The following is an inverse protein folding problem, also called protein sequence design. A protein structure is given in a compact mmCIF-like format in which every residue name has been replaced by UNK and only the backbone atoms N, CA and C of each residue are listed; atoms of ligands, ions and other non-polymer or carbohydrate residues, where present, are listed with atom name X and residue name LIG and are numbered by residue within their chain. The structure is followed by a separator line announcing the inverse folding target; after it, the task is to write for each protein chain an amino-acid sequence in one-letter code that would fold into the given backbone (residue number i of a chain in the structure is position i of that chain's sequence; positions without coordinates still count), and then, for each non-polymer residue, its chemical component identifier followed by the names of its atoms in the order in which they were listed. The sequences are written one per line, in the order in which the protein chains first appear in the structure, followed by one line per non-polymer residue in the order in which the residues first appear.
data_IF_319303917831
#
_entry.id   IF_319303917831
#
_cell.length_a   1.000
_cell.length_b   1.000
_cell.length_c   1.000
_cell.angle_alpha   90.00
_cell.angle_beta   90.00
_cell.angle_gamma   90.00
#
_symmetry.space_group_name_H-M   'P 1'
#
loop_
_entity.id
_entity.type
_entity.pdbx_description
1 polymer ?
#
# COMPACT_ATOMS: atom_id res chain seq x y z
N UNK A 1 5.54 11.48 3.30
CA UNK A 1 6.52 11.75 4.14
C UNK A 1 5.73 11.92 5.85
N UNK A 2 6.84 10.87 6.25
CA UNK A 2 6.32 10.01 7.75
C UNK A 2 7.87 11.10 8.79
N UNK A 3 6.82 11.55 9.96
CA UNK A 3 7.87 12.01 10.59
C UNK A 3 8.49 10.69 11.74
N UNK A 4 9.57 10.57 11.44
CA UNK A 4 10.45 9.29 12.33
C UNK A 4 9.91 9.26 13.76
N UNK A 5 10.02 8.44 14.46
CA UNK A 5 9.86 7.83 15.81
C UNK A 5 10.27 6.63 16.48
N UNK A 6 11.57 6.50 16.36
CA UNK A 6 11.80 4.93 16.81
C UNK A 6 11.74 3.82 15.97
N UNK A 7 12.53 2.80 16.26
CA UNK A 7 13.03 1.95 14.67
C UNK A 7 11.71 0.87 14.28
N UNK A 8 11.16 1.54 13.57
CA UNK A 8 10.19 0.79 12.78
C UNK A 8 10.12 -0.27 12.64
N UNK A 9 9.28 -1.55 13.40
CA UNK A 9 9.04 -2.66 12.71
C UNK A 9 8.37 -3.06 11.46
N UNK A 10 8.71 -3.38 10.59
CA UNK A 10 8.15 -3.68 9.26
C UNK A 10 7.47 -4.72 9.19
N UNK A 11 6.03 -5.00 8.95
CA UNK A 11 5.02 -5.76 8.87
C UNK A 11 4.06 -5.73 7.93
N UNK A 12 4.21 -6.57 7.05
CA UNK A 12 2.81 -6.74 5.84
C UNK A 12 2.06 -7.87 6.17
N UNK A 13 0.51 -7.83 5.79
CA UNK A 13 -0.43 -8.77 5.77
C UNK A 13 -1.62 -7.98 4.85
N UNK A 14 -1.99 -9.00 3.92
CA UNK A 14 -2.46 -10.00 3.24
C UNK A 14 -2.47 -11.06 2.42
N UNK A 15 -1.80 -11.88 1.94
CA UNK A 15 -1.19 -11.92 0.56
C UNK A 15 0.30 -11.91 1.35
N UNK A 16 0.78 -10.93 1.80
CA UNK A 16 1.79 -9.82 2.17
C UNK A 16 3.03 -11.18 2.80
N UNK A 17 3.82 -11.66 2.49
CA UNK A 17 4.82 -11.97 3.28
C UNK A 17 5.69 -11.08 3.98
N UNK A 18 6.13 -11.27 5.02
CA UNK A 18 6.81 -10.37 6.17
C UNK A 18 8.15 -11.36 5.78
N UNK A 19 8.95 -10.71 4.90
CA UNK A 19 10.68 -10.73 5.17
C UNK A 19 11.53 -9.61 5.65
N UNK A 20 12.20 -10.07 7.17
CA UNK A 20 12.63 -9.45 7.59
C UNK A 20 14.15 -8.95 6.85
N UNK A 21 14.44 -7.44 6.93
CA UNK A 21 15.47 -7.65 6.35
C UNK A 21 16.96 -8.07 6.80
N UNK A 22 17.93 -8.38 5.70
CA UNK A 22 18.88 -9.73 6.35
C UNK A 22 18.80 -10.88 5.59
N UNK A 23 17.14 -11.28 5.42
CA UNK A 23 16.50 -12.77 5.00
C UNK A 23 16.14 -12.27 3.42
N UNK A 24 17.00 -13.65 2.52
CA UNK A 24 16.27 -14.00 1.41
C UNK A 24 14.98 -14.48 1.26
N UNK A 25 13.99 -13.77 0.48
CA UNK A 25 13.25 -14.78 0.16
C UNK A 25 12.96 -15.27 -1.12
N UNK A 26 12.64 -16.74 -1.51
CA UNK A 26 12.30 -17.08 -3.38
C UNK A 26 10.51 -17.48 -3.42
N UNK A 27 10.69 -17.22 -4.23
CA UNK A 27 8.86 -17.07 -4.47
C UNK A 27 8.88 -17.88 -6.07
N UNK A 28 8.34 -18.65 -6.16
CA UNK A 28 7.91 -19.41 -7.25
C UNK A 28 6.08 -18.85 -8.10
N UNK A 29 6.11 -18.54 -8.97
CA UNK A 29 4.65 -17.91 -9.40
C UNK A 29 3.98 -18.85 -10.72
N UNK A 30 3.23 -19.59 -10.92
CA UNK A 30 2.72 -20.10 -12.02
C UNK A 30 1.66 -18.96 -11.83
N UNK A 31 1.42 -18.36 -13.23
CA UNK A 31 0.61 -17.23 -13.78
C UNK A 31 -0.25 -18.29 -14.41
N UNK A 32 -0.93 -19.18 -14.77
CA UNK A 32 -1.97 -20.33 -14.66
C UNK A 32 -2.89 -19.37 -16.37
N UNK A 33 -1.79 -19.58 -17.59
CA UNK A 33 -2.27 -18.82 -18.46
C UNK A 33 -3.63 -19.07 -19.51
N UNK A 34 -4.48 -20.30 -19.00
CA UNK A 34 -5.54 -20.71 -19.49
C UNK A 34 -6.91 -19.52 -18.76
N UNK A 35 -6.09 -19.58 -16.95
CA UNK A 35 -7.35 -18.84 -16.55
C UNK A 35 -7.28 -16.92 -16.69
N UNK A 36 -6.82 -16.79 -17.79
CA UNK A 36 -7.19 -15.13 -18.40
C UNK A 36 -8.39 -14.75 -18.58
N UNK A 37 -8.82 -13.57 -17.61
CA UNK A 37 -9.93 -13.67 -18.33
C UNK A 37 -10.10 -12.31 -19.63
N UNK A 38 -8.76 -11.90 -19.50
CA UNK A 38 -9.02 -11.01 -20.60
C UNK A 38 -8.14 -11.06 -21.68
N UNK A 39 -9.46 -11.08 -23.36
CA UNK A 39 -8.40 -12.45 -24.13
C UNK A 39 -7.07 -11.67 -25.18
N UNK A 40 -6.80 -10.37 -24.18
CA UNK A 40 -5.28 -9.66 -25.02
C UNK A 40 -4.72 -8.94 -24.02
N UNK A 41 -4.42 -9.38 -22.35
CA UNK A 41 -3.74 -9.30 -21.26
C UNK A 41 -2.43 -10.43 -21.96
N UNK A 42 -1.02 -9.88 -21.55
CA UNK A 42 -0.10 -10.83 -21.55
C UNK A 42 -0.08 -11.87 -19.60
N UNK A 43 -0.36 -12.87 -20.26
CA UNK A 43 0.48 -13.49 -18.88
C UNK A 43 1.66 -13.00 -17.99
N UNK A 44 1.20 -13.08 -16.46
CA UNK A 44 2.36 -12.66 -15.83
C UNK A 44 1.58 -12.11 -14.73
N UNK A 45 2.76 -11.43 -13.47
CA UNK A 45 2.62 -11.41 -11.96
C UNK A 45 3.11 -9.40 -11.70
N UNK A 46 2.14 -9.22 -11.68
CA UNK A 46 2.61 -7.50 -11.03
C UNK A 46 2.96 -7.64 -10.04
N UNK A 47 3.99 -7.01 -9.57
CA UNK A 47 4.45 -7.17 -8.53
C UNK A 47 5.01 -5.91 -7.46
N UNK A 48 4.25 -5.66 -6.50
CA UNK A 48 5.32 -4.24 -5.59
C UNK A 48 6.14 -3.93 -4.42
N UNK A 49 6.49 -3.48 -3.89
CA UNK A 49 6.95 -3.55 -2.62
C UNK A 49 7.24 -2.19 -2.48
N UNK A 50 6.05 -2.08 -0.96
CA UNK A 50 5.83 -0.85 -0.44
C UNK A 50 5.96 -0.73 0.99
N UNK A 51 5.77 0.33 2.02
CA UNK A 51 5.46 0.45 3.25
C UNK A 51 4.65 -0.27 4.01
N UNK A 52 4.12 -0.72 4.72
CA UNK A 52 3.46 -1.75 5.81
C UNK A 52 2.38 -0.45 6.16
N UNK A 53 3.12 0.80 6.06
CA UNK A 53 1.42 1.70 6.92
C UNK A 53 0.90 2.36 5.18
N UNK A 54 1.39 1.93 4.47
CA UNK A 54 0.65 2.65 3.23
C UNK A 54 0.17 0.92 2.65
N UNK A 55 -0.96 0.99 2.09
CA UNK A 55 -1.53 -0.07 0.90
C UNK A 55 -1.43 0.78 -0.24
N UNK A 56 -1.40 -0.74 -1.26
CA UNK A 56 -0.22 0.01 -2.97
C UNK A 56 -1.67 -1.20 -3.42
N UNK A 57 -1.82 0.00 -4.75
CA UNK A 57 -2.24 -1.01 -5.66
C UNK A 57 -1.47 -1.96 -7.19
N UNK A 58 -0.87 -2.77 -7.05
CA UNK A 58 0.10 -3.45 -8.06
C UNK A 58 -0.68 -2.91 -9.37
N UNK A 59 -1.53 -2.70 -9.54
CA UNK A 59 -1.89 -2.47 -11.49
C UNK A 59 -1.76 -1.05 -11.19
N UNK A 60 -1.29 -0.14 -10.94
CA UNK A 60 -0.81 1.29 -10.54
C UNK A 60 0.39 1.62 -10.28
N UNK A 61 1.37 0.71 -9.10
CA UNK A 61 2.80 0.60 -8.98
C UNK A 61 3.36 -0.09 -8.75
N UNK A 62 2.37 -1.64 -9.44
CA UNK A 62 3.84 -2.47 -9.83
C UNK A 62 4.20 -2.80 -10.81
N UNK A 63 5.59 -3.17 -10.82
CA UNK A 63 6.24 -3.88 -11.98
C UNK A 63 5.43 -5.21 -12.41
N UNK A 64 5.86 -5.30 -13.91
CA UNK A 64 4.89 -6.41 -14.58
C UNK A 64 6.48 -7.41 -14.94
N UNK A 65 5.87 -8.96 -14.23
CA UNK A 65 7.07 -9.93 -14.27
C UNK A 65 6.54 -10.87 -15.27
N UNK A 66 7.52 -11.37 -16.60
CA UNK A 66 6.79 -12.32 -17.25
C UNK A 66 7.21 -13.92 -16.87
N UNK A 67 6.44 -14.47 -17.17
CA UNK A 67 6.60 -15.93 -17.32
C UNK A 67 7.68 -16.35 -17.58
N UNK A 68 8.69 -17.34 -16.83
CA UNK A 68 9.43 -17.91 -17.64
C UNK A 68 10.79 -17.57 -17.86
N UNK A 69 11.49 -16.51 -16.51
CA UNK A 69 12.26 -15.83 -16.42
C UNK A 69 12.07 -15.17 -14.76
N UNK A 70 14.04 -15.94 -14.41
CA UNK A 70 14.71 -15.35 -13.22
C UNK A 70 14.53 -14.12 -12.67
N UNK A 71 13.63 -13.32 -11.74
CA UNK A 71 13.64 -11.94 -11.56
C UNK A 71 15.00 -11.89 -10.17
N UNK A 72 15.74 -11.37 -10.05
CA UNK A 72 16.61 -10.90 -8.80
C UNK A 72 16.19 -9.70 -8.40
N UNK A 73 15.46 -9.50 -7.13
CA UNK A 73 14.94 -8.12 -6.37
C UNK A 73 15.97 -8.08 -5.42
N UNK A 74 16.78 -6.64 -5.60
CA UNK A 74 17.55 -6.02 -4.16
C UNK A 74 17.07 -5.29 -3.59
N UNK A 75 16.87 -4.70 -2.55
CA UNK A 75 15.69 -3.69 -1.48
C UNK A 75 16.89 -3.26 -1.04
N UNK A 76 16.91 -1.82 -0.70
CA UNK A 76 17.33 -0.99 0.16
C UNK A 76 16.33 -0.52 0.91
N UNK A 77 16.12 -0.22 2.37
CA UNK A 77 15.70 0.49 3.01
C UNK A 77 16.03 2.01 3.75
N UNK A 78 15.28 3.30 3.10
CA UNK A 78 15.58 4.05 2.86
C UNK A 78 14.97 5.16 3.94
N UNK A 79 15.14 5.54 5.09
CA UNK A 79 14.62 6.00 5.77
C UNK A 79 14.82 7.85 6.22
N UNK A 80 14.14 9.08 6.02
CA UNK A 80 13.80 10.43 5.77
C UNK A 80 13.23 10.58 7.66
N UNK A 81 14.70 11.50 8.06
CA UNK A 81 13.91 11.86 9.98
C UNK A 81 13.96 13.13 9.17
N UNK A 82 12.55 14.06 9.03
CA UNK A 82 12.47 14.93 8.69
C UNK A 82 11.61 16.01 9.81
N UNK A 83 11.79 17.48 10.40
CA UNK A 83 11.47 18.25 11.27
C UNK A 83 9.70 18.50 11.34
N UNK A 84 9.12 18.70 12.18
CA UNK A 84 7.60 19.17 12.20
C UNK A 84 8.32 21.18 12.23
N UNK A 85 6.46 21.84 12.10
CA UNK A 85 6.70 23.25 12.20
C UNK A 85 7.67 23.07 13.31
N UNK A 86 8.12 24.63 13.40
CA UNK A 86 8.35 25.66 12.43
C UNK A 86 9.48 25.24 11.34
N UNK A 87 10.24 24.23 11.21
CA UNK A 87 10.90 23.65 9.81
C UNK A 87 9.88 23.57 8.85
N UNK A 88 11.04 23.84 7.77
CA UNK A 88 10.22 23.64 6.33
C UNK A 88 9.94 22.55 5.60
N UNK A 89 10.24 21.80 6.44
CA UNK A 89 9.65 20.14 6.49
C UNK A 89 7.77 20.23 6.51
N UNK A 90 7.80 21.10 7.42
CA UNK A 90 6.40 20.59 8.04
C UNK A 90 5.62 19.41 8.32
N UNK A 91 6.57 18.35 8.73
CA UNK A 91 6.41 17.23 8.67
C UNK A 91 5.45 17.15 9.79
N UNK A 92 3.94 15.78 9.87
CA UNK A 92 3.25 15.15 10.91
C UNK A 92 3.47 13.92 10.74
N UNK A 93 3.89 13.24 12.30
CA UNK A 93 3.79 12.45 12.79
C UNK A 93 2.59 11.46 12.49
N UNK A 94 2.52 10.90 11.90
CA UNK A 94 1.32 9.74 11.35
C UNK A 94 0.90 8.43 12.40
N UNK A 95 2.67 7.83 13.13
CA UNK A 95 2.66 7.18 13.98
C UNK A 95 2.49 7.42 15.24
N UNK A 96 2.52 8.94 15.82
CA UNK A 96 2.08 9.32 16.93
C UNK A 96 0.07 9.60 16.94
N UNK A 97 0.33 10.33 16.15
CA UNK A 97 -1.71 10.52 15.82
C UNK A 97 -2.38 9.19 15.62
N UNK A 98 -1.74 8.25 15.87
CA UNK A 98 -2.04 6.76 15.49
C UNK A 98 -2.36 6.14 16.92
N UNK A 99 -1.18 6.36 18.19
CA UNK A 99 -1.34 5.87 18.86
C UNK A 99 -2.10 6.67 19.68
N UNK A 100 -2.37 7.71 19.80
CA UNK A 100 -3.01 9.00 20.16
C UNK A 100 -4.57 8.94 20.36
N UNK A 101 -4.70 8.60 18.93
CA UNK A 101 -6.31 8.13 18.49
C UNK A 101 -6.60 6.83 18.61
N UNK A 102 -6.49 6.18 20.12
CA UNK A 102 -6.41 4.73 20.26
C UNK A 102 -6.37 3.53 19.22
N UNK A 103 -5.20 3.75 18.48
CA UNK A 103 -4.74 2.78 17.36
C UNK A 103 -5.86 2.76 16.16
N UNK A 104 -6.31 3.87 16.02
CA UNK A 104 -7.64 4.01 15.00
C UNK A 104 -7.22 5.25 13.93
N UNK A 105 -7.37 4.95 12.24
CA UNK A 105 -6.94 5.88 11.57
C UNK A 105 -5.69 5.63 10.85
N UNK A 106 -5.31 6.44 10.03
CA UNK A 106 -4.33 6.53 8.76
C UNK A 106 -3.13 6.74 9.42
N UNK A 107 -2.16 5.81 9.22
CA UNK A 107 -0.83 5.98 9.90
C UNK A 107 0.14 6.25 8.75
N UNK A 108 -0.22 7.22 8.07
CA UNK A 108 0.63 7.23 6.48
C UNK A 108 -0.34 8.56 6.10
N UNK A 109 0.69 9.18 5.13
CA UNK A 109 -0.18 10.66 4.25
C UNK A 109 -0.94 9.96 3.12
N UNK A 110 -0.57 8.89 2.57
CA UNK A 110 -1.03 7.91 1.23
C UNK A 110 -2.44 7.67 2.52
N UNK A 111 -2.23 6.89 3.10
CA UNK A 111 -3.59 6.42 3.79
C UNK A 111 -4.24 7.47 4.34
N UNK A 112 -4.20 9.15 4.79
CA UNK A 112 -4.84 10.03 5.07
C UNK A 112 -5.14 10.66 4.09
N UNK A 113 -4.93 10.43 2.48
CA UNK A 113 -5.34 10.71 1.45
C UNK A 113 -6.69 10.11 1.22
N UNK A 114 -6.42 8.67 0.93
CA UNK A 114 -7.45 7.73 0.27
C UNK A 114 -8.17 7.76 1.83
N UNK A 115 -8.50 7.75 3.15
CA UNK A 115 -8.96 8.07 3.82
C UNK A 115 -10.12 9.49 3.73
N UNK A 116 -9.45 10.50 3.33
CA UNK A 116 -10.13 11.53 2.84
C UNK A 116 -11.20 11.77 1.62
N UNK A 117 -10.58 11.11 0.36
CA UNK A 117 -11.39 10.43 -0.83
C UNK A 117 -12.48 9.82 -0.24
N UNK A 118 -12.48 8.62 0.32
CA UNK A 118 -13.36 8.00 0.88
C UNK A 118 -14.77 8.60 1.77
N UNK A 119 -14.21 9.27 2.93
CA UNK A 119 -15.15 10.22 3.22
C UNK A 119 -15.86 11.13 2.21
N UNK A 120 -15.63 11.67 1.16
CA UNK A 120 -16.40 12.17 0.37
C UNK A 120 -17.57 11.54 -0.14
N UNK A 121 -16.71 10.34 -1.22
CA UNK A 121 -17.78 9.02 -1.47
C UNK A 121 -18.53 8.77 -0.48
N UNK A 122 -18.12 8.20 0.46
CA UNK A 122 -19.36 7.96 1.99
C UNK A 122 -20.15 9.00 2.10
N UNK A 123 -20.10 10.36 1.97
CA UNK A 123 -20.83 11.70 2.20
C UNK A 123 -21.54 11.69 0.81
N UNK A 124 -21.01 12.11 -0.29
CA UNK A 124 -21.53 12.62 -0.96
C UNK A 124 -22.87 11.48 -1.78
N UNK A 125 -22.42 10.62 -2.40
CA UNK A 125 -22.69 9.14 -3.01
C UNK A 125 -23.35 8.25 -2.13
N UNK A 126 -23.18 8.07 -0.64
CA UNK A 126 -23.20 6.97 0.41
C UNK A 126 -22.91 5.61 -0.22
N UNK A 127 -21.74 5.63 -1.01
CA UNK A 127 -21.07 4.50 -1.22
C UNK A 127 -19.35 4.67 -1.62
N UNK A 128 -18.45 3.58 -1.97
CA UNK A 128 -16.46 3.70 -1.67
C UNK A 128 -16.29 3.34 -3.19
N UNK A 129 -15.45 3.97 -3.88
CA UNK A 129 -14.47 3.64 -4.84
C UNK A 129 -13.85 2.90 -4.50
N UNK A 130 -13.84 1.39 -5.40
CA UNK A 130 -13.20 0.70 -6.12
C UNK A 130 -11.39 0.89 -5.47
N UNK A 131 -11.13 1.61 -6.21
CA UNK A 131 -9.65 2.29 -6.26
C UNK A 131 -9.41 2.95 -5.06
N UNK A 132 -10.05 3.12 -3.90
CA UNK A 132 -10.19 3.99 -2.63
C UNK A 132 -9.68 3.02 -1.60
N UNK A 133 -8.36 2.87 -1.94
CA UNK A 133 -7.28 1.78 -0.51
C UNK A 133 -7.62 2.02 0.63
N UNK A 134 -8.39 3.12 1.30
CA UNK A 134 -8.92 2.84 2.62
C UNK A 134 -9.60 2.48 2.91
N UNK A 135 -9.97 1.32 3.98
CA UNK A 135 -11.20 1.08 3.95
C UNK A 135 -12.35 1.11 4.21
N UNK A 136 -13.51 1.18 3.68
CA UNK A 136 -14.70 1.44 3.55
C UNK A 136 -15.62 1.28 4.94
N UNK A 137 -16.49 1.61 5.61
CA UNK A 137 -16.93 1.69 6.99
C UNK A 137 -18.98 1.29 6.07
N UNK A 138 -18.89 0.93 4.90
CA UNK A 138 -20.29 0.83 4.47
C UNK A 138 -20.18 -0.73 4.14
N UNK A 139 -19.29 -0.68 3.22
CA UNK A 139 -19.12 -1.81 2.40
C UNK A 139 -20.03 -1.74 0.97
N UNK A 140 -20.78 -1.19 0.98
CA UNK A 140 -21.57 -0.61 -0.68
C UNK A 140 -19.89 -0.10 -1.92
N UNK A 141 -19.78 -0.19 -2.46
CA UNK A 141 -19.27 -0.12 -3.65
C UNK A 141 -20.29 1.08 -4.27
N UNK A 142 -19.48 1.75 -5.23
CA UNK A 142 -20.31 2.27 -6.34
C UNK A 142 -20.10 1.22 -7.16
N UNK A 143 -21.26 1.50 -7.91
CA UNK A 143 -21.44 0.62 -9.26
C UNK A 143 -21.03 1.30 -10.42
N UNK A 144 -19.81 1.65 -11.08
CA UNK A 144 -19.02 2.31 -12.21
C UNK A 144 -20.29 1.88 -13.22
N UNK A 145 -20.87 3.23 -13.77
CA UNK A 145 -21.52 2.86 -15.01
C UNK A 145 -20.30 2.88 -16.52
#
# INVERSE_FOLDING_TARGET
MLCATGPDKISFTLFFLKVKFNDAAEFVFDPEEDEMFYPNSEPGVLFSIHSPFEAVNPFEKGIFMKPGFLYRISVELREEHLLPYPYKTDCMNYTEMWVNANRTGPRSQQMCRHRCLRNIMEHCYNCSHPLILYPSRKGRFCMDF
#
